data_IF_605427508370
#
_entry.id   IF_605427508370
#
_cell.length_a   1.000
_cell.length_b   1.000
_cell.length_c   1.000
_cell.angle_alpha   90.00
_cell.angle_beta   90.00
_cell.angle_gamma   90.00
#
_symmetry.space_group_name_H-M   'P 1'
#
loop_
_entity.id
_entity.type
_entity.pdbx_description
1 polymer ?
#
# COMPACT_ATOMS: atom_id res chain seq x y z
N UNK A 1 -0.24 24.10 18.73
CA UNK A 1 -1.63 23.96 19.50
C UNK A 1 -2.77 22.90 18.47
N UNK A 2 -2.49 22.89 17.04
CA UNK A 2 -3.45 22.20 16.59
C UNK A 2 -3.21 20.74 16.22
N UNK A 3 -1.40 20.37 16.65
CA UNK A 3 -1.02 18.97 16.74
C UNK A 3 -1.90 18.20 17.67
N UNK A 4 -1.57 18.71 19.14
CA UNK A 4 -2.56 18.34 20.28
C UNK A 4 -3.78 18.43 20.05
N UNK A 5 -4.74 19.13 19.17
CA UNK A 5 -6.16 18.41 19.01
C UNK A 5 -6.31 17.44 17.86
N UNK A 6 -5.46 17.42 16.67
CA UNK A 6 -5.27 16.69 16.23
C UNK A 6 -5.14 15.05 16.17
N UNK A 7 -4.43 15.24 17.34
CA UNK A 7 -4.13 13.63 18.18
C UNK A 7 -5.27 13.42 19.30
N UNK A 8 -5.54 14.60 19.96
CA UNK A 8 -6.82 14.31 21.04
C UNK A 8 -8.00 13.68 20.29
N UNK A 9 -8.53 14.51 18.84
CA UNK A 9 -9.58 13.74 17.96
C UNK A 9 -9.12 12.16 17.38
N UNK A 10 -8.14 11.77 16.66
CA UNK A 10 -7.44 10.65 16.46
C UNK A 10 -7.63 9.61 17.57
N UNK A 11 -7.57 9.60 18.98
CA UNK A 11 -7.30 8.85 20.32
C UNK A 11 -9.30 9.22 20.22
N UNK A 12 -9.81 9.72 20.62
CA UNK A 12 -10.87 9.63 20.87
C UNK A 12 -11.54 9.14 19.98
N UNK A 13 -11.68 8.84 18.90
CA UNK A 13 -11.64 8.22 17.24
C UNK A 13 -12.07 6.68 17.56
N UNK A 14 -10.31 6.49 18.12
CA UNK A 14 -9.86 4.82 18.08
C UNK A 14 -10.46 4.82 19.05
N UNK A 15 -10.58 5.25 19.84
CA UNK A 15 -11.68 4.50 21.90
C UNK A 15 -12.97 4.61 21.53
N UNK A 16 -13.59 5.42 20.33
CA UNK A 16 -15.07 5.44 20.16
C UNK A 16 -15.05 4.36 19.23
N UNK A 17 -14.42 3.71 18.30
CA UNK A 17 -14.57 2.74 17.50
C UNK A 17 -14.24 1.61 17.86
N UNK A 18 -13.53 1.38 18.79
CA UNK A 18 -12.91 0.02 19.61
C UNK A 18 -14.02 -0.29 20.58
N UNK A 19 -15.16 0.62 20.91
CA UNK A 19 -16.02 0.43 22.24
C UNK A 19 -17.05 0.22 21.23
N UNK A 20 -17.70 0.54 19.79
CA UNK A 20 -18.79 0.66 18.64
C UNK A 20 -19.46 -1.09 18.70
N UNK A 21 -20.59 -1.08 18.64
CA UNK A 21 -20.84 -2.63 18.05
C UNK A 21 -20.82 -3.07 16.91
N UNK A 22 -21.38 -1.81 15.82
CA UNK A 22 -21.10 -2.07 14.92
C UNK A 22 -19.55 -0.94 14.33
N UNK A 23 -18.65 -1.35 14.46
CA UNK A 23 -17.59 -0.37 13.73
C UNK A 23 -17.48 -0.09 12.38
N UNK A 24 -17.44 1.33 12.20
CA UNK A 24 -16.97 1.47 10.54
C UNK A 24 -16.22 0.79 9.60
N UNK A 25 -14.75 0.31 10.37
CA UNK A 25 -13.89 -0.21 10.21
C UNK A 25 -14.02 -1.45 11.04
N UNK A 26 -14.25 -2.75 10.53
CA UNK A 26 -14.04 -4.07 10.98
C UNK A 26 -12.61 -4.22 11.22
N UNK A 27 -12.44 -4.29 12.27
CA UNK A 27 -10.76 -4.73 12.83
C UNK A 27 -10.39 -6.15 12.18
N UNK A 28 -11.46 -7.02 11.68
CA UNK A 28 -11.46 -8.09 11.22
C UNK A 28 -10.67 -8.05 9.42
N UNK A 29 -10.51 -6.34 8.94
CA UNK A 29 -10.07 -6.46 7.80
C UNK A 29 -8.69 -6.29 7.96
N UNK A 30 -8.30 -6.08 8.96
CA UNK A 30 -6.39 -5.93 9.40
C UNK A 30 -6.07 -7.44 9.92
N UNK A 31 -6.80 -8.33 10.11
CA UNK A 31 -6.45 -9.73 10.30
C UNK A 31 -6.08 -10.32 9.10
N UNK A 32 -5.97 -10.01 7.64
CA UNK A 32 -5.64 -10.17 6.70
C UNK A 32 -4.18 -9.99 6.56
N UNK A 33 -3.19 -11.01 6.29
CA UNK A 33 -2.15 -10.32 6.02
C UNK A 33 -1.65 -9.77 4.56
N UNK A 34 -2.30 -9.85 3.69
CA UNK A 34 -2.49 -8.83 2.23
C UNK A 34 -3.01 -7.73 2.68
N UNK A 35 -3.99 -7.53 3.41
CA UNK A 35 -4.63 -6.16 3.54
C UNK A 35 -3.89 -5.37 4.09
N UNK A 36 -3.29 -5.54 5.40
CA UNK A 36 -2.70 -5.00 6.37
C UNK A 36 -0.85 -4.66 5.43
N UNK A 37 -0.31 -5.66 4.95
CA UNK A 37 0.68 -5.58 3.96
C UNK A 37 0.88 -5.10 2.75
N UNK A 38 -0.52 -4.86 2.23
CA UNK A 38 -0.93 -3.68 0.85
C UNK A 38 -0.92 -2.88 1.51
N UNK A 39 -1.11 -1.97 2.43
CA UNK A 39 -1.46 -1.02 3.21
C UNK A 39 -0.39 -0.54 3.37
N UNK A 40 0.31 -0.78 4.08
CA UNK A 40 1.84 -0.34 4.52
C UNK A 40 2.69 -0.28 3.14
N UNK A 41 2.53 -0.62 1.95
CA UNK A 41 3.80 -0.48 0.88
C UNK A 41 2.63 0.31 0.34
N UNK A 42 1.41 0.69 0.27
CA UNK A 42 0.83 1.86 0.10
C UNK A 42 1.86 3.43 0.53
N UNK A 43 1.68 3.23 2.20
CA UNK A 43 1.82 4.20 2.75
C UNK A 43 3.45 4.76 2.36
N UNK A 44 4.07 3.30 2.18
CA UNK A 44 5.65 3.82 2.11
C UNK A 44 5.83 4.17 0.86
N UNK A 45 5.01 3.78 -0.67
CA UNK A 45 5.30 4.22 -1.88
C UNK A 45 4.40 5.61 -1.98
N UNK A 46 3.30 5.87 -1.30
CA UNK A 46 3.06 7.11 -1.81
C UNK A 46 3.70 8.45 -0.60
N UNK A 47 4.47 8.00 0.70
CA UNK A 47 5.05 8.63 1.04
C UNK A 47 6.30 9.01 0.09
N UNK A 48 7.00 8.23 -0.72
CA UNK A 48 7.53 8.65 -1.33
C UNK A 48 7.52 9.12 -2.65
N UNK A 49 6.34 8.90 -3.14
CA UNK A 49 5.61 9.58 -4.52
C UNK A 49 5.32 11.65 -4.23
N UNK A 50 4.87 11.54 -3.35
CA UNK A 50 4.52 12.78 -2.91
C UNK A 50 5.82 13.74 -2.25
N UNK A 51 6.87 13.04 -1.81
CA UNK A 51 8.05 14.01 -1.68
C UNK A 51 9.00 13.44 -3.13
N UNK A 52 8.61 12.98 -4.16
CA UNK A 52 9.10 13.11 -5.21
C UNK A 52 8.20 14.30 -6.40
N UNK A 53 7.30 14.55 -6.17
CA UNK A 53 6.72 15.41 -6.81
C UNK A 53 6.64 16.98 -6.20
N UNK A 54 6.63 17.06 -4.62
CA UNK A 54 7.31 18.51 -4.34
C UNK A 54 8.62 18.63 -4.51
N UNK A 55 9.51 17.70 -3.77
CA UNK A 55 10.78 18.41 -4.03
C UNK A 55 11.28 18.34 -5.21
N UNK A 56 10.70 17.46 -6.09
CA UNK A 56 11.39 17.38 -7.53
C UNK A 56 10.78 18.55 -8.04
N UNK A 57 9.70 19.53 -8.15
CA UNK A 57 9.23 20.61 -8.72
C UNK A 57 10.14 21.95 -7.61
N UNK A 58 10.31 21.62 -6.80
CA UNK A 58 11.05 22.21 -6.20
C UNK A 58 12.76 22.72 -6.56
N UNK A 59 12.89 21.17 -6.82
CA UNK A 59 14.14 21.15 -8.09
C UNK A 59 14.35 21.98 -9.00
N UNK A 60 13.47 21.61 -9.63
CA UNK A 60 13.48 22.22 -11.42
C UNK A 60 12.89 23.41 -11.55
N UNK A 61 12.23 24.29 -10.38
CA UNK A 61 12.10 25.34 -9.88
C UNK A 61 13.57 26.19 -9.65
N UNK A 62 14.00 26.12 -8.62
CA UNK A 62 15.03 26.40 -7.48
C UNK A 62 16.65 26.27 -8.33
N UNK A 63 16.43 25.24 -8.98
CA UNK A 63 17.95 25.01 -9.51
C UNK A 63 17.89 25.15 -11.10
N UNK A 64 17.15 24.07 -11.45
CA UNK A 64 17.11 24.16 -13.18
C UNK A 64 16.33 25.88 -13.88
N UNK A 65 15.52 26.39 -13.00
CA UNK A 65 14.68 27.95 -13.13
C UNK A 65 14.00 27.56 -13.98
N UNK A 66 13.08 26.39 -14.02
CA UNK A 66 12.10 26.10 -14.98
C UNK A 66 10.72 27.10 -14.52
N UNK A 67 9.90 27.42 -15.69
CA UNK A 67 8.41 27.88 -15.10
C UNK A 67 7.67 27.03 -14.95
N UNK A 68 6.43 27.20 -14.29
CA UNK A 68 5.24 25.93 -14.34
C UNK A 68 4.70 25.61 -14.71
N UNK A 69 4.89 26.05 -16.19
CA UNK A 69 4.74 25.11 -17.55
C UNK A 69 5.06 24.07 -17.90
N UNK A 70 6.81 24.40 -17.93
CA UNK A 70 7.86 23.83 -17.99
C UNK A 70 8.12 22.29 -16.81
N UNK A 71 7.77 22.84 -15.35
CA UNK A 71 7.55 21.79 -15.17
C UNK A 71 6.60 20.90 -15.34
N UNK A 72 4.69 21.01 -15.29
CA UNK A 72 4.40 20.39 -16.12
C UNK A 72 4.52 19.43 -16.94
N UNK A 73 5.08 19.95 -17.98
CA UNK A 73 5.96 19.42 -19.42
C UNK A 73 6.59 18.24 -18.68
N UNK A 74 7.99 18.57 -17.57
CA UNK A 74 8.85 17.92 -17.63
C UNK A 74 8.01 16.23 -16.89
N UNK A 75 7.32 16.78 -15.88
CA UNK A 75 6.25 15.15 -15.53
C UNK A 75 5.19 14.70 -16.33
N UNK A 76 5.26 15.02 -17.23
CA UNK A 76 4.73 14.62 -18.59
C UNK A 76 5.09 13.20 -18.42
N UNK A 77 6.56 12.90 -18.81
CA UNK A 77 6.17 11.30 -19.37
C UNK A 77 5.75 10.61 -18.47
N UNK A 78 6.35 10.87 -16.71
CA UNK A 78 5.57 10.00 -15.76
C UNK A 78 4.06 9.59 -16.23
N UNK A 79 3.52 10.94 -16.13
CA UNK A 79 2.24 10.42 -16.07
C UNK A 79 1.88 9.89 -17.48
N UNK A 80 2.22 9.76 -18.62
CA UNK A 80 2.21 9.16 -19.64
C UNK A 80 2.62 7.66 -19.66
N UNK A 81 3.83 7.13 -19.10
CA UNK A 81 3.78 5.83 -18.64
C UNK A 81 3.42 5.20 -17.67
N UNK A 82 2.43 5.83 -16.93
CA UNK A 82 1.74 5.04 -15.65
C UNK A 82 0.39 5.33 -16.40
N UNK A 83 -0.63 5.18 -17.24
CA UNK A 83 -1.32 5.38 -18.17
C UNK A 83 -1.13 4.41 -19.25
N UNK A 84 0.12 4.11 -19.96
CA UNK A 84 -0.02 3.23 -20.78
C UNK A 84 0.30 1.93 -19.93
N UNK A 85 1.10 1.78 -19.01
CA UNK A 85 1.81 0.74 -18.37
C UNK A 85 0.24 0.41 -17.69
N UNK A 86 -0.47 1.10 -16.71
CA UNK A 86 -1.95 0.62 -16.12
C UNK A 86 -2.90 0.38 -16.70
N UNK A 87 -2.87 0.72 -17.86
CA UNK A 87 -4.19 0.52 -19.08
C UNK A 87 -3.83 -0.54 -20.46
N UNK A 88 -2.94 -0.81 -20.64
CA UNK A 88 -2.23 -1.72 -21.69
C UNK A 88 -1.83 -2.96 -20.98
N UNK A 89 -0.93 -2.98 -20.13
CA UNK A 89 -0.30 -4.14 -19.95
C UNK A 89 -0.65 -4.86 -18.07
N UNK A 90 -1.50 -4.08 -17.55
CA UNK A 90 -1.40 -4.04 -15.91
C UNK A 90 -2.05 -5.76 -15.54
N UNK A 91 -3.66 -5.50 -16.69
CA UNK A 91 -4.45 -6.35 -16.42
C UNK A 91 -4.19 -7.61 -16.78
N UNK A 92 -3.60 -8.29 -17.96
CA UNK A 92 -3.13 -9.49 -18.26
C UNK A 92 -1.97 -9.79 -18.00
N UNK A 93 -1.15 -8.62 -17.35
CA UNK A 93 0.13 -9.17 -16.44
C UNK A 93 -0.50 -9.81 -15.12
N UNK A 94 -1.35 -9.22 -14.37
CA UNK A 94 -1.68 -9.59 -13.38
C UNK A 94 -2.56 -10.92 -13.58
N UNK A 95 -3.48 -10.99 -14.29
CA UNK A 95 -4.28 -12.16 -14.48
C UNK A 95 -3.29 -13.57 -14.94
N UNK A 96 -2.29 -13.49 -15.67
CA UNK A 96 -1.04 -14.26 -15.91
C UNK A 96 -0.70 -14.80 -14.91
N UNK A 97 0.52 -13.51 -14.21
CA UNK A 97 1.63 -13.72 -13.03
C UNK A 97 1.20 -13.63 -11.83
N UNK A 98 0.27 -13.26 -11.21
CA UNK A 98 -0.40 -12.48 -10.22
C UNK A 98 -0.09 -11.14 -9.51
N UNK A 99 -1.09 -10.58 -8.50
CA UNK A 99 -0.55 -9.54 -8.37
C UNK A 99 0.82 -9.74 -7.53
N UNK A 100 1.12 -10.52 -6.97
CA UNK A 100 2.28 -10.24 -6.14
C UNK A 100 3.44 -10.30 -6.87
N UNK A 101 3.12 -11.21 -8.17
CA UNK A 101 4.38 -11.43 -8.96
C UNK A 101 5.02 -10.20 -9.89
N UNK A 102 3.80 -9.56 -10.14
CA UNK A 102 3.77 -7.93 -10.87
C UNK A 102 4.36 -7.22 -10.27
N UNK A 103 3.59 -7.08 -8.51
CA UNK A 103 4.21 -5.97 -7.71
C UNK A 103 5.94 -6.29 -7.49
N UNK A 104 6.20 -7.45 -6.80
CA UNK A 104 7.60 -7.24 -6.51
C UNK A 104 8.45 -6.46 -7.84
N UNK A 105 9.06 -6.94 -9.02
CA UNK A 105 9.48 -6.23 -10.29
C UNK A 105 9.10 -4.56 -10.06
N UNK A 106 7.93 -4.57 -9.98
CA UNK A 106 7.55 -2.64 -10.58
C UNK A 106 8.04 -2.09 -9.06
N UNK A 107 7.95 -2.51 -7.92
CA UNK A 107 8.89 -1.91 -6.44
C UNK A 107 10.37 -1.96 -6.76
N UNK A 108 11.00 -2.72 -7.41
CA UNK A 108 12.57 -2.73 -7.92
C UNK A 108 12.55 -1.63 -9.05
N UNK A 109 11.73 -1.27 -10.09
CA UNK A 109 12.17 -0.57 -10.89
C UNK A 109 11.38 0.94 -10.37
N UNK A 110 10.93 1.13 -9.44
CA UNK A 110 9.99 2.43 -8.93
C UNK A 110 12.04 3.02 -7.74
N UNK A 111 12.30 1.64 -6.92
CA UNK A 111 13.37 1.56 -5.97
C UNK A 111 14.19 2.78 -7.16
N UNK A 112 14.99 1.80 -8.61
CA UNK A 112 16.00 2.32 -8.73
C UNK A 112 15.82 3.47 -9.44
N UNK A 113 14.07 3.89 -10.24
CA UNK A 113 14.41 5.31 -10.32
C UNK A 113 14.36 6.37 -9.06
N UNK A 114 14.35 6.29 -7.98
CA UNK A 114 14.47 7.01 -7.25
C UNK A 114 15.88 7.12 -7.18
N UNK A 115 16.64 5.61 -6.86
CA UNK A 115 18.44 6.21 -6.48
C UNK A 115 18.96 6.64 -8.23
N UNK A 116 18.27 6.39 -9.46
CA UNK A 116 18.73 7.56 -10.14
C UNK A 116 18.29 9.09 -10.19
N UNK A 117 16.96 9.50 -9.54
CA UNK A 117 16.71 10.80 -9.67
C UNK A 117 17.36 11.25 -8.25
N UNK A 118 17.94 10.37 -6.69
CA UNK A 118 18.79 10.87 -5.58
C UNK A 118 20.52 11.14 -6.75
N UNK A 119 21.00 11.04 -7.67
CA UNK A 119 22.49 10.83 -8.30
C UNK A 119 22.48 12.34 -9.05
N UNK A 120 21.12 13.00 -9.43
CA UNK A 120 20.99 14.02 -10.76
C UNK A 120 21.71 15.06 -10.13
N UNK A 121 22.81 16.09 -11.10
CA UNK A 121 23.54 16.68 -10.69
C UNK A 121 22.78 18.31 -10.40
N UNK A 122 23.74 19.11 -10.47
CA UNK A 122 23.44 20.56 -10.18
C UNK A 122 22.86 21.22 -11.41
N UNK A 123 23.96 20.77 -12.49
CA UNK A 123 23.68 21.35 -13.90
C UNK A 123 23.09 20.03 -14.88
N UNK A 124 21.74 19.43 -14.37
CA UNK A 124 21.56 18.36 -14.93
C UNK A 124 21.24 18.53 -16.30
N UNK A 125 21.03 17.55 -17.31
CA UNK A 125 20.50 17.31 -18.57
C UNK A 125 18.75 16.71 -18.21
N UNK A 126 17.99 17.33 -19.04
CA UNK A 126 16.80 16.52 -18.42
C UNK A 126 17.14 15.31 -19.22
N UNK A 127 16.88 15.18 -20.59
CA UNK A 127 17.54 14.16 -21.27
C UNK A 127 18.07 12.83 -21.01
N UNK A 128 19.04 13.44 -19.99
CA UNK A 128 19.79 12.10 -19.57
C UNK A 128 19.51 12.07 -18.00
N UNK A 129 19.76 13.09 -17.21
CA UNK A 129 19.88 12.84 -16.09
C UNK A 129 18.17 12.72 -15.08
N UNK A 130 17.14 12.78 -15.95
CA UNK A 130 15.95 13.04 -15.02
C UNK A 130 15.02 12.26 -15.72
N UNK A 131 14.81 12.22 -17.61
CA UNK A 131 13.74 11.33 -18.08
C UNK A 131 13.81 9.95 -17.93
N UNK A 132 15.20 9.44 -17.66
CA UNK A 132 15.03 7.71 -17.04
C UNK A 132 14.63 7.54 -15.84
N UNK A 133 15.00 8.62 -14.99
CA UNK A 133 14.10 8.62 -13.78
C UNK A 133 12.78 8.20 -13.75
N UNK A 134 12.17 9.44 -14.88
CA UNK A 134 10.94 9.76 -14.66
C UNK A 134 10.13 8.00 -15.22
N UNK A 135 10.33 7.49 -16.72
CA UNK A 135 10.34 6.55 -17.13
C UNK A 135 9.90 4.92 -16.14
N UNK A 136 10.86 5.05 -15.56
CA UNK A 136 11.20 4.07 -14.05
C UNK A 136 10.16 3.81 -13.26
N UNK A 137 9.93 5.05 -12.73
CA UNK A 137 9.00 5.71 -11.98
C UNK A 137 7.61 5.51 -12.71
N UNK A 138 7.25 5.90 -13.55
CA UNK A 138 5.97 6.35 -14.20
C UNK A 138 5.76 4.87 -14.52
N UNK A 139 6.78 3.47 -15.09
CA UNK A 139 6.10 2.94 -15.91
C UNK A 139 6.30 1.81 -14.05
N UNK A 140 7.34 1.79 -13.43
CA UNK A 140 6.92 1.43 -11.96
C UNK A 140 5.46 1.28 -11.13
N UNK A 141 4.60 2.62 -11.04
CA UNK A 141 4.06 2.71 -10.50
C UNK A 141 2.60 2.56 -11.17
N UNK A 142 2.92 2.56 -12.97
CA UNK A 142 1.50 1.90 -13.87
C UNK A 142 1.44 0.61 -13.27
N UNK A 143 2.41 -0.07 -12.76
CA UNK A 143 1.99 -1.97 -12.55
C UNK A 143 2.07 -1.91 -11.14
N UNK A 144 2.38 -1.72 -10.06
CA UNK A 144 1.91 -1.15 -8.71
C UNK A 144 1.16 -0.80 -8.08
N UNK A 145 0.41 0.01 -9.07
CA UNK A 145 -0.76 0.57 -8.18
C UNK A 145 -1.91 -0.32 -8.74
N UNK A 146 -2.39 -0.77 -9.56
CA UNK A 146 -3.36 -2.13 -10.28
C UNK A 146 -2.81 -3.35 -9.25
N UNK A 147 -1.59 -3.65 -8.90
CA UNK A 147 -1.38 -4.75 -8.17
C UNK A 147 -2.11 -4.89 -6.93
N UNK A 148 -1.58 -3.40 -6.32
CA UNK A 148 -1.80 -3.29 -4.70
C UNK A 148 -3.21 -3.59 -4.81
N UNK A 149 -3.75 -2.93 -5.46
CA UNK A 149 -5.72 -2.71 -5.15
C UNK A 149 -6.00 -4.35 -5.44
N UNK A 150 -5.49 -4.89 -6.17
CA UNK A 150 -5.94 -6.38 -6.31
C UNK A 150 -5.74 -7.15 -5.11
N UNK A 151 -4.34 -7.12 -4.60
CA UNK A 151 -3.90 -7.23 -3.51
C UNK A 151 -4.57 -6.56 -1.85
N UNK A 152 -4.77 -5.35 -1.65
CA UNK A 152 -5.51 -5.14 -1.06
C UNK A 152 -7.00 -5.04 -1.34
N UNK A 153 -7.65 -5.56 -1.57
CA UNK A 153 -8.96 -5.73 -1.84
C UNK A 153 -9.32 -7.62 -1.52
N UNK A 154 -8.16 -8.25 -1.64
CA UNK A 154 -8.29 -10.15 -2.04
C UNK A 154 -8.64 -10.58 -0.46
N UNK A 155 -8.73 -10.09 0.89
CA UNK A 155 -9.21 -10.40 1.88
C UNK A 155 -10.55 -9.86 1.97
N UNK A 156 -11.51 -8.86 1.95
CA UNK A 156 -12.53 -8.16 2.02
C UNK A 156 -13.23 -8.69 1.44
N UNK A 157 -14.31 -9.06 1.66
CA UNK A 157 -15.64 -9.70 1.16
C UNK A 157 -16.81 -9.09 0.07
N UNK A 158 -17.22 -8.79 -0.72
CA UNK A 158 -18.29 -8.09 -1.26
C UNK A 158 -18.58 -7.19 -0.91
N UNK A 159 -19.48 -6.98 0.24
CA UNK A 159 -19.73 -6.17 1.20
C UNK A 159 -18.53 -4.87 1.73
N UNK A 160 -17.51 -5.53 2.03
CA UNK A 160 -16.27 -4.75 2.79
C UNK A 160 -15.25 -4.40 1.71
N UNK A 161 -15.90 -4.38 0.36
CA UNK A 161 -14.84 -3.43 -0.86
C UNK A 161 -14.64 -2.25 -0.55
N UNK A 162 -15.55 -1.57 -0.68
CA UNK A 162 -15.71 0.20 -0.21
C UNK A 162 -15.08 0.42 0.83
N UNK A 163 -14.84 -0.10 1.94
CA UNK A 163 -14.04 -0.49 2.95
C UNK A 163 -12.84 -0.13 2.82
N UNK A 164 -12.29 -1.61 2.02
CA UNK A 164 -11.23 -1.54 2.11
C UNK A 164 -10.42 -0.59 1.05
N UNK A 165 -11.39 -0.28 -0.25
CA UNK A 165 -10.77 0.74 -1.48
C UNK A 165 -10.82 1.93 -0.43
N UNK A 166 -11.84 2.71 0.45
CA UNK A 166 -11.45 3.89 1.13
C UNK A 166 -10.41 3.58 2.15
N UNK A 167 -10.02 2.52 2.54
CA UNK A 167 -8.59 2.14 3.79
C UNK A 167 -7.62 2.57 3.07
N UNK A 168 -6.93 1.91 1.75
CA UNK A 168 -6.37 2.30 0.88
C UNK A 168 -6.36 3.73 0.33
N UNK A 169 -6.97 4.73 0.06
CA UNK A 169 -7.26 5.82 -0.29
C UNK A 169 -7.01 7.09 0.76
N UNK A 170 -7.40 6.69 2.29
CA UNK A 170 -7.10 7.28 3.42
C UNK A 170 -5.28 6.89 4.11
N UNK A 171 -4.98 5.59 3.64
CA UNK A 171 -3.78 5.38 3.92
C UNK A 171 -2.73 6.27 2.81
N UNK A 172 -2.93 6.15 1.52
CA UNK A 172 -2.42 7.14 0.37
C UNK A 172 -2.41 8.80 1.03
N UNK A 173 -3.40 8.95 1.20
CA UNK A 173 -3.47 10.40 1.77
C UNK A 173 -2.57 10.59 3.15
N UNK A 174 -2.59 10.17 3.65
CA UNK A 174 -1.93 10.08 5.22
C UNK A 174 -0.67 9.94 4.81
N UNK A 175 -0.44 8.53 4.31
CA UNK A 175 0.91 8.12 4.38
C UNK A 175 1.84 9.60 3.26
N UNK A 176 1.36 10.03 2.18
CA UNK A 176 2.02 10.98 1.38
C UNK A 176 1.90 12.03 1.82
N UNK A 177 1.18 12.66 2.95
CA UNK A 177 1.30 13.96 3.54
C UNK A 177 2.48 13.99 5.08
N UNK A 178 2.43 12.63 5.81
CA UNK A 178 3.64 12.25 6.61
C UNK A 178 4.95 12.26 6.22
N UNK A 179 5.31 11.60 4.77
CA UNK A 179 6.37 11.38 3.95
C UNK A 179 6.93 12.44 3.83
N UNK A 180 5.95 13.05 3.11
CA UNK A 180 6.43 14.34 2.31
C UNK A 180 6.58 15.74 3.70
N UNK A 181 5.76 15.15 4.79
CA UNK A 181 6.56 15.95 5.90
C UNK A 181 7.85 15.66 6.44
N UNK A 182 8.12 14.78 6.40
CA UNK A 182 9.73 14.07 7.03
C UNK A 182 10.33 14.41 6.04
N UNK A 183 10.30 14.07 4.31
CA UNK A 183 11.40 14.03 3.69
C UNK A 183 11.79 15.81 3.27
N UNK A 184 10.59 16.44 2.98
CA UNK A 184 11.24 18.09 3.28
C UNK A 184 11.61 18.65 4.60
N UNK A 185 11.82 18.38 5.95
CA UNK A 185 12.50 18.39 6.68
C UNK A 185 13.57 17.71 6.42
N UNK A 186 13.94 16.81 6.34
CA UNK A 186 15.32 16.20 6.20
C UNK A 186 15.85 17.23 5.29
N UNK A 187 15.42 17.50 4.26
CA UNK A 187 15.79 18.09 3.06
C UNK A 187 16.41 19.46 3.49
N UNK A 188 15.37 20.53 3.80
CA UNK A 188 15.24 21.09 4.62
C UNK A 188 16.31 22.07 5.67
N UNK A 189 16.58 20.61 6.90
CA UNK A 189 17.59 20.64 7.50
C UNK A 189 18.79 20.36 6.72
N UNK A 190 19.30 19.38 5.50
CA UNK A 190 20.96 19.34 5.29
C UNK A 190 20.59 21.03 4.77
N UNK A 191 19.37 21.25 3.86
CA UNK A 191 20.12 22.64 2.95
C UNK A 191 20.45 23.35 3.91
N UNK A 192 19.68 23.73 5.10
CA UNK A 192 20.30 24.61 5.78
C UNK A 192 21.60 24.65 6.68
N UNK A 193 21.92 23.35 6.76
CA UNK A 193 23.47 22.94 7.59
C UNK A 193 24.22 23.43 6.31
N UNK A 194 23.92 23.26 5.05
CA UNK A 194 25.22 23.38 3.81
C UNK A 194 24.78 24.96 3.74
N UNK A 195 24.32 25.52 4.17
CA UNK A 195 23.96 27.21 3.80
C UNK A 195 25.03 28.11 5.29
N UNK A 196 24.65 27.52 6.27
CA UNK A 196 25.56 27.69 7.26
C UNK A 196 26.66 27.89 7.39
N UNK A 197 27.49 26.18 6.42
CA UNK A 197 28.88 26.16 6.17
C UNK A 197 28.90 27.09 4.73
N UNK A 198 28.30 28.25 4.26
CA UNK A 198 28.75 28.79 3.15
C UNK A 198 28.79 28.21 1.90
N UNK A 199 28.19 27.07 2.13
CA UNK A 199 28.07 26.40 0.52
C UNK A 199 26.77 27.13 0.13
N UNK A 200 27.49 27.11 -1.91
CA UNK A 200 26.45 27.64 -2.82
C UNK A 200 25.32 27.09 -2.66
N UNK A 201 24.22 28.26 -2.61
CA UNK A 201 22.51 28.35 -2.60
C UNK A 201 21.90 26.77 -3.91
N UNK A 202 22.67 26.76 -4.97
CA UNK A 202 22.19 25.73 -6.05
C UNK A 202 22.90 24.50 -5.13
N UNK A 203 24.12 24.24 -4.61
CA UNK A 203 24.52 22.80 -4.19
C UNK A 203 24.33 22.80 -3.19
N UNK A 204 23.53 23.55 -2.10
CA UNK A 204 23.05 23.10 -0.92
C UNK A 204 21.56 22.74 -1.26
N UNK A 205 21.10 23.34 -1.81
CA UNK A 205 19.49 22.86 -2.45
C UNK A 205 19.83 21.20 -2.76
N UNK A 206 20.55 21.30 -3.93
CA UNK A 206 20.34 19.58 -4.92
C UNK A 206 20.96 18.66 -3.79
N UNK A 207 21.71 18.86 -2.59
CA UNK A 207 21.94 18.49 -2.14
C UNK A 207 21.04 18.04 -0.79
N UNK A 208 20.07 18.69 -0.69
CA UNK A 208 19.05 18.70 0.56
C UNK A 208 17.80 17.58 -0.64
N UNK A 209 17.66 17.91 -1.35
CA UNK A 209 16.77 17.24 -2.59
C UNK A 209 17.08 15.19 -2.51
N UNK A 210 18.65 15.67 -2.79
CA UNK A 210 19.44 13.98 -2.95
C UNK A 210 19.35 13.31 -1.78
N UNK A 211 19.50 13.96 -0.96
CA UNK A 211 19.50 13.18 0.81
C UNK A 211 17.49 12.56 0.35
N UNK A 212 16.65 13.11 0.21
CA UNK A 212 15.71 13.22 0.16
C UNK A 212 14.99 11.95 -0.69
N UNK A 213 15.11 12.19 -2.00
CA UNK A 213 15.31 10.88 -2.81
C UNK A 213 15.85 9.71 -2.71
N UNK A 214 17.19 9.67 -1.34
CA UNK A 214 17.52 8.36 -1.41
C UNK A 214 17.04 7.96 0.38
N UNK A 215 16.12 8.52 0.55
CA UNK A 215 15.23 8.31 1.32
C UNK A 215 14.16 7.91 1.08
N UNK A 216 13.70 8.35 -0.12
CA UNK A 216 12.72 7.70 -0.92
C UNK A 216 12.79 6.32 -1.72
N UNK A 217 14.18 6.17 -2.00
CA UNK A 217 14.73 5.10 -2.49
C UNK A 217 14.93 3.80 -1.26
N UNK A 218 14.67 4.21 0.23
CA UNK A 218 14.82 3.46 1.27
C UNK A 218 13.79 3.21 1.62
N UNK A 219 12.54 4.32 1.41
CA UNK A 219 10.99 3.64 1.65
C UNK A 219 10.47 2.51 0.64
N UNK A 220 10.77 2.89 -0.34
CA UNK A 220 10.34 1.60 -1.36
C UNK A 220 10.88 0.60 -0.96
N UNK A 221 11.99 0.46 -0.69
CA UNK A 221 13.11 -0.62 -0.85
C UNK A 221 12.27 -1.28 0.51
N UNK A 222 11.75 -0.42 1.69
CA UNK A 222 11.33 -1.04 2.97
C UNK A 222 9.98 -1.71 2.32
N UNK A 223 9.29 -0.75 1.60
CA UNK A 223 7.71 -1.15 0.77
C UNK A 223 8.68 -2.75 -0.09
N UNK A 224 9.15 -3.06 -0.59
CA UNK A 224 9.76 -3.98 -1.47
C UNK A 224 9.86 -5.54 -0.23
N UNK A 225 10.65 -5.03 0.95
CA UNK A 225 11.03 -5.67 2.09
C UNK A 225 9.66 -6.69 2.46
N UNK A 226 8.61 -5.87 2.87
CA UNK A 226 7.26 -5.51 3.24
C UNK A 226 6.44 -6.45 2.41
N UNK A 227 6.27 -6.19 1.06
CA UNK A 227 5.45 -6.86 -0.25
C UNK A 227 6.33 -8.32 -0.17
N UNK A 228 8.17 -8.58 -0.14
CA UNK A 228 8.25 -9.85 -0.26
C UNK A 228 8.00 -10.73 0.84
N UNK A 229 7.87 -10.06 1.89
CA UNK A 229 7.77 -10.79 3.08
C UNK A 229 6.09 -11.08 3.65
N UNK A 230 5.65 -10.28 3.51
CA UNK A 230 3.94 -10.18 3.81
C UNK A 230 2.88 -10.36 3.63
N UNK A 231 3.12 -9.81 2.63
CA UNK A 231 2.33 -10.34 0.73
C UNK A 231 2.09 -11.87 0.52
N UNK A 232 0.90 -12.54 0.19
CA UNK A 232 0.91 -14.03 0.07
C UNK A 232 0.35 -13.96 -1.50
N UNK A 233 0.88 -14.76 -2.45
CA UNK A 233 0.16 -15.27 -3.61
C UNK A 233 -0.98 -15.80 -3.65
N UNK A 234 -1.84 -15.09 -4.68
CA UNK A 234 -3.28 -15.43 -4.75
C UNK A 234 -3.36 -17.16 -4.75
N UNK A 235 -2.67 -18.29 -4.95
CA UNK A 235 -3.33 -19.82 -5.32
C UNK A 235 -2.97 -20.23 -3.89
N UNK A 236 -2.17 -19.49 -2.80
CA UNK A 236 -2.25 -19.77 -1.13
C UNK A 236 -3.52 -19.31 -0.48
N UNK A 237 -4.16 -18.28 -0.65
CA UNK A 237 -5.21 -17.65 -0.17
C UNK A 237 -6.52 -19.11 -0.75
N UNK A 238 -6.57 -19.31 -1.90
CA UNK A 238 -7.46 -20.25 -2.42
C UNK A 238 -7.47 -21.22 -1.72
N UNK A 239 -6.82 -22.35 -1.83
CA UNK A 239 -6.20 -23.54 -1.44
C UNK A 239 -6.62 -23.01 0.32
N UNK A 240 -6.44 -22.34 0.84
CA UNK A 240 -6.66 -22.31 2.79
C UNK A 240 -8.02 -21.95 2.65
N UNK A 241 -8.53 -21.14 2.23
CA UNK A 241 -10.01 -20.77 1.95
C UNK A 241 -10.53 -22.55 1.30
N UNK A 242 -10.34 -22.92 0.68
CA UNK A 242 -11.50 -24.45 0.13
C UNK A 242 -10.57 -25.29 1.54
N UNK A 243 -9.99 -25.62 1.98
CA UNK A 243 -9.43 -25.97 3.62
C UNK A 243 -10.18 -25.66 4.68
N UNK A 244 -10.45 -24.74 4.82
CA UNK A 244 -11.17 -24.11 6.29
C UNK A 244 -12.93 -24.14 5.95
N UNK A 245 -13.06 -24.22 3.82
CA UNK A 245 -14.46 -25.10 4.36
C UNK A 245 -14.72 -26.57 4.36
N UNK A 246 -13.84 -27.04 3.80
CA UNK A 246 -13.50 -28.39 3.90
C UNK A 246 -13.78 -29.40 5.13
N UNK A 247 -12.97 -28.10 6.10
CA UNK A 247 -12.95 -28.55 7.47
C UNK A 247 -13.97 -28.02 7.88
N UNK A 248 -14.45 -27.29 7.71
CA UNK A 248 -15.90 -26.78 8.33
C UNK A 248 -17.31 -27.87 8.18
N UNK A 249 -16.95 -28.04 7.04
CA UNK A 249 -17.89 -29.16 6.08
C UNK A 249 -18.21 -30.60 6.99
N UNK A 250 -16.18 -30.97 7.37
CA UNK A 250 -16.16 -32.10 7.70
C UNK A 250 -16.81 -32.22 9.11
N UNK A 251 -16.44 -30.93 9.72
CA UNK A 251 -16.64 -30.90 11.13
C UNK A 251 -18.71 -30.67 11.40
N UNK A 252 -19.31 -30.00 10.49
CA UNK A 252 -20.63 -30.41 10.53
C UNK A 252 -21.06 -31.88 10.23
N UNK A 253 -20.62 -32.52 9.61
CA UNK A 253 -21.15 -34.04 9.17
C UNK A 253 -20.61 -34.51 10.34
N UNK A 254 -19.51 -34.40 11.09
CA UNK A 254 -19.59 -35.52 11.69
C UNK A 254 -20.13 -34.58 13.18
N UNK A 255 -20.32 -33.57 13.52
CA UNK A 255 -21.47 -33.10 14.50
C UNK A 255 -23.01 -33.64 14.10
N UNK A 256 -23.19 -33.29 12.75
CA UNK A 256 -24.66 -34.35 12.41
C UNK A 256 -24.55 -36.13 12.73
N UNK A 257 -23.54 -36.58 12.06
CA UNK A 257 -23.54 -37.90 12.78
C UNK A 257 -23.39 -38.54 14.37
N UNK A 258 -23.07 -37.11 14.92
CA UNK A 258 -22.64 -38.04 16.55
C UNK A 258 -24.42 -37.94 16.96
N UNK A 259 -25.00 -36.36 16.76
CA UNK A 259 -26.10 -35.83 16.84
C UNK A 259 -27.18 -36.56 16.51
N UNK A 260 -27.34 -37.55 15.16
CA UNK A 260 -28.23 -38.21 15.25
C UNK A 260 -28.25 -40.10 15.71
N UNK A 261 -26.90 -40.04 15.78
CA UNK A 261 -26.55 -41.28 16.81
C UNK A 261 -27.56 -41.19 18.33
N UNK A 262 -27.34 -40.24 18.74
CA UNK A 262 -27.80 -39.73 20.25
C UNK A 262 -29.07 -39.79 20.14
N UNK A 263 -29.79 -39.27 18.84
CA UNK A 263 -31.46 -39.08 18.83
C UNK A 263 -31.64 -40.77 18.72
N UNK A 264 -31.10 -41.17 17.92
CA UNK A 264 -31.49 -43.28 17.48
C UNK A 264 -31.29 -43.71 18.90
N UNK A 265 -30.63 -43.38 19.71
CA UNK A 265 -30.27 -44.25 20.85
C UNK A 265 -31.23 -43.57 22.09
N UNK A 266 -31.64 -42.44 21.83
CA UNK A 266 -32.37 -42.24 22.55
C UNK A 266 -34.48 -42.42 22.49
N UNK A 267 -34.05 -42.50 21.32
CA UNK A 267 -35.98 -42.99 20.69
C UNK A 267 -35.86 -44.68 21.35
N UNK A 268 -34.83 -45.35 20.99
CA UNK A 268 -34.86 -46.89 20.86
C UNK A 268 -35.13 -47.02 22.79
N UNK A 269 -34.60 -46.10 23.58
CA UNK A 269 -34.92 -46.18 25.00
C UNK A 269 -36.27 -45.41 25.61
N UNK A 270 -37.25 -45.40 24.83
CA UNK A 270 -38.83 -44.82 24.88
C UNK A 270 -39.46 -46.07 25.69
N UNK A 271 -39.24 -46.50 26.72
CA UNK A 271 -40.74 -47.83 26.65
C UNK A 271 -41.82 -47.39 26.73
N UNK A 272 -42.21 -48.71 25.31
CA UNK A 272 -43.37 -48.54 25.38
C UNK A 272 -44.94 -48.96 26.40
N UNK A 273 -44.83 -48.06 27.27
CA UNK A 273 -46.24 -48.42 28.19
C UNK A 273 -47.37 -48.89 27.18
N UNK A 274 -47.63 -50.29 27.48
CA UNK A 274 -48.31 -51.01 27.29
C UNK A 274 -49.69 -50.68 26.51
N UNK A 275 -50.67 -50.88 25.90
CA UNK A 275 -51.90 -51.08 26.01
C UNK A 275 -52.18 -52.17 26.73
N UNK A 276 -52.37 -52.15 27.77
CA UNK A 276 -53.51 -53.34 29.05
C UNK A 276 -54.49 -52.73 28.94
N UNK A 277 -55.43 -52.79 28.58
CA UNK A 277 -56.88 -53.59 29.33
C UNK A 277 -57.84 -52.65 30.08
N UNK A 278 -59.02 -52.57 29.36
CA UNK A 278 -60.09 -53.15 29.67
C UNK A 278 -61.06 -51.88 30.84
#
# INVERSE_FOLDING_TARGET
>A
MFGGAAIGSLIAFVVREARTANPLVPIRIFRSRNVSGANVVVLLIFAAMFGMFFLGSLYFQRVLGYDPLGIGLAFLPFSLCIGMASFAFSGPLITRFGARAVLLPSLVLIGVGFVFFARVPVEADYLVDVLPSMLLLGVGFGFAFPSLMVLAMSGAGEHDSGLASGLVMTTQQVGGALGLAVLASFSASRTNGLLAASVARPAALTNGYRLSFAIGAGLVLGALLVAGTVLRPAQEAEDETLGERDRSLGDAAAGGIVGGRNEREAAIRRPQKGDEEN
#
